data_IF_459865428819
#
_entry.id   IF_459865428819
#
_cell.length_a   1.000
_cell.length_b   1.000
_cell.length_c   1.000
_cell.angle_alpha   90.00
_cell.angle_beta   90.00
_cell.angle_gamma   90.00
#
_symmetry.space_group_name_H-M   'P 1'
#
loop_
_entity.id
_entity.type
_entity.pdbx_description
1 polymer ?
#
# COMPACT_ATOMS: atom_id res chain seq x y z
N UNK A 1 10.47 -1.47 2.84
CA UNK A 1 11.55 -1.90 2.85
C UNK A 1 11.86 -3.29 3.52
N UNK A 2 10.72 -3.82 3.70
CA UNK A 2 10.57 -5.09 4.83
C UNK A 2 10.89 -5.96 3.22
N UNK A 3 10.18 -6.17 2.77
CA UNK A 3 9.71 -6.91 1.15
C UNK A 3 11.27 -6.56 0.37
N UNK A 4 11.67 -5.31 0.50
CA UNK A 4 13.37 -5.42 0.00
C UNK A 4 14.19 -6.04 0.37
N UNK A 5 14.49 -5.97 1.64
CA UNK A 5 15.24 -6.61 2.72
C UNK A 5 15.08 -8.41 2.71
N UNK A 6 13.78 -8.34 2.87
CA UNK A 6 13.60 -10.17 2.62
C UNK A 6 13.68 -10.69 0.96
N UNK A 7 14.13 -9.90 0.00
CA UNK A 7 14.96 -10.26 -1.42
C UNK A 7 16.11 -9.76 -1.67
N UNK A 8 16.60 -9.56 -0.32
CA UNK A 8 18.30 -9.23 -0.19
C UNK A 8 19.07 -8.09 -0.21
N UNK A 9 18.26 -7.02 -0.47
CA UNK A 9 18.81 -5.42 -0.93
C UNK A 9 18.63 -4.57 0.84
N UNK A 10 19.76 -4.14 0.54
CA UNK A 10 19.78 -3.09 2.14
C UNK A 10 19.60 -2.07 1.54
N UNK A 11 18.05 -1.79 2.14
CA UNK A 11 17.17 -0.35 2.05
C UNK A 11 17.10 0.04 3.43
N UNK A 12 17.55 1.41 3.33
CA UNK A 12 17.07 2.21 4.84
C UNK A 12 15.64 2.91 3.79
N UNK A 13 14.83 3.62 5.14
CA UNK A 13 13.25 4.80 4.43
C UNK A 13 13.87 5.70 3.90
N UNK A 14 15.51 6.12 4.08
CA UNK A 14 16.02 7.53 3.29
C UNK A 14 15.59 6.65 1.66
N UNK A 15 16.26 5.55 1.22
CA UNK A 15 16.47 4.97 -0.57
C UNK A 15 15.19 4.87 -0.60
N UNK A 16 13.85 4.62 -0.19
CA UNK A 16 12.59 4.98 -0.47
C UNK A 16 12.15 6.27 -1.07
N UNK A 17 11.73 5.99 -2.57
CA UNK A 17 11.42 7.42 -3.25
C UNK A 17 9.87 7.68 -2.53
N UNK A 18 9.72 8.67 -2.46
CA UNK A 18 7.62 8.53 -1.87
C UNK A 18 7.31 10.30 -1.96
N UNK A 19 6.61 9.61 -3.01
CA UNK A 19 5.75 10.83 -4.07
C UNK A 19 4.33 10.83 -2.94
N UNK A 20 4.12 11.71 -1.82
CA UNK A 20 2.86 12.10 -1.69
C UNK A 20 2.00 12.92 -2.22
N UNK A 21 0.62 12.27 -1.98
CA UNK A 21 -0.64 12.55 -2.75
C UNK A 21 -1.04 13.62 -1.83
N UNK A 22 -0.57 14.29 -0.70
CA UNK A 22 -0.87 15.32 -0.28
C UNK A 22 0.69 16.59 -0.55
N UNK A 23 -0.29 18.09 -0.23
CA UNK A 23 1.31 18.87 -0.90
C UNK A 23 2.16 18.51 0.74
N UNK A 24 3.02 19.12 0.56
CA UNK A 24 4.20 18.92 1.82
C UNK A 24 3.64 20.13 2.57
N UNK A 25 3.33 21.54 2.12
CA UNK A 25 3.01 22.47 2.49
C UNK A 25 1.92 21.91 3.73
N UNK A 26 1.22 20.76 4.09
CA UNK A 26 0.03 20.66 4.90
C UNK A 26 0.69 19.86 6.17
N UNK A 27 1.83 19.24 6.20
CA UNK A 27 3.12 18.67 7.19
C UNK A 27 3.23 19.55 7.79
N UNK A 28 3.54 20.83 7.47
CA UNK A 28 4.19 22.05 8.06
C UNK A 28 3.32 22.59 9.35
N UNK A 29 3.51 22.45 10.37
CA UNK A 29 3.14 22.70 11.53
C UNK A 29 2.21 22.06 12.69
N UNK A 30 1.46 22.43 13.97
CA UNK A 30 0.92 21.38 13.94
C UNK A 30 -0.45 20.39 13.94
N UNK A 31 -0.72 19.03 14.07
CA UNK A 31 -1.42 18.37 13.49
C UNK A 31 -2.95 19.17 13.50
N UNK A 32 -3.26 19.86 14.62
CA UNK A 32 -4.79 20.55 14.62
C UNK A 32 -4.91 21.43 13.18
N UNK A 33 -3.43 22.08 12.45
CA UNK A 33 -3.70 22.45 11.08
C UNK A 33 -3.77 21.69 10.00
N UNK A 34 -3.05 20.77 10.05
CA UNK A 34 -3.49 19.54 9.28
C UNK A 34 -4.49 18.95 8.33
N UNK A 35 -5.61 18.76 10.10
CA UNK A 35 -6.67 18.57 9.92
C UNK A 35 -8.08 19.48 10.00
N UNK A 36 -7.20 20.79 9.78
CA UNK A 36 -8.39 22.10 9.46
C UNK A 36 -8.28 22.18 7.56
N UNK A 37 -6.86 22.10 7.33
CA UNK A 37 -6.84 21.78 6.03
C UNK A 37 -7.06 21.03 5.10
N UNK A 38 -7.03 19.97 5.55
CA UNK A 38 -7.28 18.30 4.60
C UNK A 38 -8.50 18.73 3.94
N UNK A 39 -9.77 19.33 4.09
CA UNK A 39 -11.10 19.21 3.47
C UNK A 39 -10.96 20.09 2.26
N UNK A 40 -9.60 20.80 2.40
CA UNK A 40 -9.87 21.76 0.93
C UNK A 40 -9.41 21.22 -0.32
N UNK A 41 -8.76 19.93 -0.19
CA UNK A 41 -8.86 18.75 -1.02
C UNK A 41 -9.91 17.65 -1.72
N UNK A 42 -11.01 17.72 -1.17
CA UNK A 42 -11.86 16.94 -1.24
C UNK A 42 -12.18 17.21 -2.40
N UNK A 43 -12.66 18.55 -2.59
CA UNK A 43 -13.64 18.55 -3.96
C UNK A 43 -12.23 18.24 -5.25
N UNK A 44 -11.23 18.50 -5.28
CA UNK A 44 -10.52 17.97 -6.05
C UNK A 44 -10.24 16.71 -6.22
N UNK A 45 -9.86 16.08 -5.59
CA UNK A 45 -10.29 14.08 -5.17
C UNK A 45 -11.26 13.49 -5.47
N UNK A 46 -12.44 14.39 -5.03
CA UNK A 46 -14.15 13.77 -5.50
C UNK A 46 -14.13 14.21 -7.45
N UNK A 47 -13.96 14.93 -8.23
CA UNK A 47 -13.52 15.37 -9.20
C UNK A 47 -12.91 14.57 -9.61
N UNK A 48 -11.64 14.08 -9.51
CA UNK A 48 -10.44 13.14 -10.06
C UNK A 48 -11.23 11.60 -10.01
N UNK A 49 -11.92 11.33 -8.91
CA UNK A 49 -12.59 10.41 -8.72
C UNK A 49 -13.47 9.84 -9.88
N UNK A 50 -14.35 10.52 -10.17
CA UNK A 50 -15.37 10.45 -11.15
C UNK A 50 -14.89 10.91 -12.73
N UNK A 51 -13.71 11.04 -12.92
CA UNK A 51 -13.17 11.22 -13.66
C UNK A 51 -12.62 9.77 -14.02
N UNK A 52 -11.98 9.28 -13.18
CA UNK A 52 -11.28 8.23 -12.93
C UNK A 52 -12.16 6.56 -12.92
N UNK A 53 -13.62 6.94 -12.42
CA UNK A 53 -14.64 5.73 -12.58
C UNK A 53 -14.99 5.85 -14.16
N UNK A 54 -15.53 6.99 -14.83
CA UNK A 54 -15.73 6.93 -16.45
C UNK A 54 -14.51 6.13 -16.84
N UNK A 55 -13.60 5.93 -16.51
CA UNK A 55 -12.62 4.97 -17.31
C UNK A 55 -12.40 3.64 -16.97
N UNK A 56 -13.72 3.39 -16.13
CA UNK A 56 -12.88 2.04 -14.97
C UNK A 56 -11.33 1.67 -14.51
N UNK A 57 -11.08 3.31 -13.68
CA UNK A 57 -10.08 3.42 -13.07
C UNK A 57 -10.37 4.10 -11.28
N UNK A 58 -9.21 3.35 -10.32
CA UNK A 58 -9.30 3.99 -8.88
C UNK A 58 -8.23 4.07 -8.79
N UNK A 59 -8.00 5.06 -7.70
CA UNK A 59 -6.50 5.38 -7.30
C UNK A 59 -6.30 4.41 -6.05
N UNK A 60 -4.89 3.86 -6.08
CA UNK A 60 -4.17 3.30 -5.32
C UNK A 60 -3.11 3.90 -4.70
N UNK A 61 -2.95 3.57 -3.58
CA UNK A 61 -1.44 3.70 -2.63
C UNK A 61 -0.63 2.64 -3.18
N UNK A 62 0.46 2.28 -3.71
CA UNK A 62 1.16 1.70 -4.07
C UNK A 62 2.65 1.49 -3.67
N UNK A 63 2.97 0.46 -2.83
CA UNK A 63 4.51 0.32 -2.52
C UNK A 63 5.35 -0.83 -3.78
N UNK A 64 6.08 -0.29 -4.13
CA UNK A 64 7.08 -1.01 -5.73
C UNK A 64 8.39 -1.28 -5.41
N UNK A 65 8.63 -2.05 -5.17
CA UNK A 65 10.15 -2.49 -5.48
C UNK A 65 10.51 -3.45 -6.52
N UNK A 66 11.98 -2.76 -7.06
CA UNK A 66 12.31 -3.28 -8.98
C UNK A 66 13.85 -2.89 -8.74
N UNK A 67 14.69 -4.03 -8.85
CA UNK A 67 15.76 -4.14 -8.96
C UNK A 67 16.48 -2.97 -7.83
N UNK A 68 16.50 -3.26 -6.86
CA UNK A 68 16.40 -2.97 -5.11
C UNK A 68 16.03 -1.49 -5.29
N UNK A 69 15.43 -0.28 -6.10
CA UNK A 69 14.94 0.48 -6.31
C UNK A 69 13.56 0.71 -4.91
N UNK A 70 12.98 1.09 -4.74
CA UNK A 70 11.75 1.14 -3.49
C UNK A 70 11.20 2.54 -3.88
N UNK A 71 9.80 2.66 -3.99
CA UNK A 71 9.34 3.83 -4.38
C UNK A 71 7.42 3.76 -3.59
N UNK A 72 6.90 4.64 -3.42
CA UNK A 72 5.87 4.72 -2.49
C UNK A 72 4.85 6.00 -3.21
N UNK A 73 3.82 5.64 -4.02
CA UNK A 73 3.39 6.43 -4.73
C UNK A 73 1.80 6.56 -4.89
N UNK A 74 0.67 7.15 -5.29
CA UNK A 74 -0.83 7.48 -5.51
C UNK A 74 -0.87 7.04 -7.15
N UNK A 75 -0.89 5.76 -7.26
CA UNK A 75 -0.97 5.32 -9.13
C UNK A 75 -2.98 5.03 -9.38
N UNK A 76 -2.91 5.64 -10.53
CA UNK A 76 -4.24 4.97 -11.59
C UNK A 76 -4.30 3.68 -11.95
N UNK A 77 -5.04 2.85 -11.45
CA UNK A 77 -5.45 1.65 -11.49
C UNK A 77 -6.65 1.16 -12.66
N UNK A 78 -6.66 0.49 -13.72
CA UNK A 78 -7.46 -0.21 -14.33
C UNK A 78 -8.18 -1.51 -13.96
N UNK A 79 -9.27 -1.32 -14.55
CA UNK A 79 -9.84 -3.09 -14.05
C UNK A 79 -9.22 -4.16 -14.34
N UNK A 80 -8.19 -4.91 -15.14
CA UNK A 80 -7.38 -5.44 -15.35
C UNK A 80 -6.41 -5.71 -14.17
N UNK A 81 -6.19 -4.74 -13.33
CA UNK A 81 -4.96 -4.58 -11.95
C UNK A 81 -5.87 -5.68 -10.91
N UNK A 82 -4.95 -6.42 -10.70
CA UNK A 82 -5.11 -6.74 -9.24
C UNK A 82 -5.20 -6.04 -8.40
N UNK A 83 -5.00 -4.96 -7.94
CA UNK A 83 -4.82 -4.01 -7.23
C UNK A 83 -6.02 -2.74 -7.34
N UNK A 84 -8.18 -3.48 -8.28
CA UNK A 84 -8.66 -2.39 -8.80
C UNK A 84 -9.82 -3.01 -7.96
N UNK A 85 -9.66 -4.20 -7.21
CA UNK A 85 -10.61 -4.65 -6.65
C UNK A 85 -10.19 -4.73 -5.34
N UNK A 86 -9.60 -4.21 -4.51
CA UNK A 86 -9.14 -4.32 -3.42
C UNK A 86 -10.26 -3.48 -2.71
N UNK A 87 -11.02 -3.77 -1.58
CA UNK A 87 -11.95 -3.22 -0.78
C UNK A 87 -11.36 -3.51 1.05
N UNK A 88 -11.93 -2.70 1.32
CA UNK A 88 -11.54 -2.50 3.23
C UNK A 88 -10.39 -2.44 3.89
N UNK A 89 -10.15 -3.02 4.57
CA UNK A 89 -8.20 -3.20 5.06
C UNK A 89 -7.78 -5.00 4.22
N UNK A 90 -8.48 -5.26 3.48
CA UNK A 90 -7.31 -5.95 2.93
C UNK A 90 -6.15 -5.41 2.31
N UNK A 91 -5.34 -6.07 2.21
CA UNK A 91 -4.09 -6.03 1.39
C UNK A 91 -3.62 -6.86 0.44
N UNK A 92 -2.86 -6.39 -0.63
CA UNK A 92 -2.34 -7.20 -1.61
C UNK A 92 -0.70 -6.92 -1.60
N UNK A 93 -0.30 -8.63 -1.95
CA UNK A 93 1.46 -8.37 -2.57
C UNK A 93 1.27 -8.76 -3.50
N UNK A 94 1.74 -8.26 -4.83
CA UNK A 94 2.37 -8.92 -6.09
C UNK A 94 3.53 -9.23 -6.53
N UNK A 95 4.13 -10.55 -6.77
CA UNK A 95 5.40 -10.58 -6.59
C UNK A 95 5.28 -11.13 -8.41
N UNK A 96 6.32 -10.11 -8.87
CA UNK A 96 6.74 -10.91 -10.54
C UNK A 96 8.51 -11.53 -9.84
N UNK A 97 8.11 -12.92 -10.65
CA UNK A 97 9.76 -13.59 -10.51
C UNK A 97 9.77 -14.06 -11.74
N UNK A 98 11.36 -14.70 -11.84
CA UNK A 98 11.45 -15.44 -13.08
C UNK A 98 10.91 -16.36 -12.89
N UNK A 99 10.53 -17.12 -11.95
CA UNK A 99 8.89 -18.18 -12.05
C UNK A 99 7.92 -17.77 -12.16
N UNK A 100 7.31 -16.64 -11.53
CA UNK A 100 6.00 -16.13 -11.53
C UNK A 100 6.40 -15.11 -12.64
N UNK A 101 6.42 -14.84 -13.82
CA UNK A 101 6.69 -14.12 -14.72
C UNK A 101 5.29 -13.91 -15.50
N UNK A 102 5.26 -14.48 -15.84
CA UNK A 102 3.65 -14.07 -17.03
C UNK A 102 2.28 -14.30 -16.43
N UNK A 103 2.42 -15.03 -14.96
CA UNK A 103 1.73 -14.96 -13.93
C UNK A 103 2.10 -14.87 -12.48
N UNK A 104 2.05 -13.63 -12.23
CA UNK A 104 2.95 -12.83 -11.35
C UNK A 104 1.59 -13.92 -9.72
N UNK A 105 2.61 -14.08 -8.81
CA UNK A 105 2.14 -14.61 -7.45
C UNK A 105 1.47 -13.23 -6.41
N UNK A 106 -0.17 -13.44 -6.69
CA UNK A 106 -0.60 -13.24 -5.29
C UNK A 106 -1.08 -13.53 -4.54
N UNK A 107 -0.92 -12.25 -3.11
CA UNK A 107 -1.07 -12.69 -1.68
C UNK A 107 -2.04 -11.56 -1.42
N UNK A 108 -3.21 -11.99 -1.15
CA UNK A 108 -4.27 -11.28 -0.50
C UNK A 108 -4.75 -11.70 1.29
N UNK A 109 -5.10 -10.62 1.37
CA UNK A 109 -5.78 -10.82 2.94
C UNK A 109 -5.74 -9.87 3.36
N UNK A 110 -6.65 -9.63 5.02
CA UNK A 110 -6.32 -9.02 6.18
C UNK A 110 -4.96 -8.70 6.39
N UNK A 111 -4.11 -7.61 6.38
CA UNK A 111 -2.75 -7.54 6.90
C UNK A 111 -2.73 -6.97 8.47
N UNK A 112 -4.19 -6.08 8.48
CA UNK A 112 -4.41 -5.61 10.02
C UNK A 112 -5.64 -5.79 10.79
N UNK A 113 -5.79 -5.85 11.80
CA UNK A 113 -7.23 -5.94 12.51
C UNK A 113 -7.12 -7.04 13.97
N UNK A 114 -7.67 -6.29 15.02
CA UNK A 114 -7.54 -6.82 16.48
C UNK A 114 -7.98 -8.21 16.21
N UNK A 115 -8.59 -8.93 15.39
CA UNK A 115 -9.04 -10.66 15.50
C UNK A 115 -7.80 -11.23 14.78
N UNK A 116 -7.43 -10.64 13.53
CA UNK A 116 -6.38 -11.16 12.81
C UNK A 116 -4.86 -11.13 13.76
N UNK A 117 -4.42 -10.39 14.32
CA UNK A 117 -3.29 -9.53 15.05
C UNK A 117 -3.21 -10.97 16.42
N UNK A 118 -4.71 -11.10 16.94
CA UNK A 118 -4.63 -11.73 18.10
C UNK A 118 -4.72 -13.48 17.70
N UNK A 119 -5.10 -13.85 16.38
CA UNK A 119 -4.75 -15.21 16.07
C UNK A 119 -3.19 -15.23 15.77
N UNK A 120 -2.44 -14.57 15.23
CA UNK A 120 -1.53 -14.65 15.02
C UNK A 120 -0.24 -14.85 15.78
N UNK A 121 -0.75 -13.59 16.84
CA UNK A 121 -0.33 -14.28 18.65
C UNK A 121 -0.43 -15.45 19.26
N UNK A 122 -1.68 -15.59 19.09
CA UNK A 122 -2.04 -16.99 19.68
C UNK A 122 -1.64 -18.17 18.82
N UNK A 123 -1.57 -18.36 17.67
CA UNK A 123 -0.98 -19.45 16.75
C UNK A 123 0.52 -19.45 17.36
N UNK A 124 1.32 -18.17 17.58
CA UNK A 124 2.60 -18.10 18.08
C UNK A 124 3.13 -19.04 19.40
N UNK A 125 2.14 -18.60 20.24
CA UNK A 125 1.77 -19.34 21.65
C UNK A 125 1.83 -20.77 21.20
N UNK A 126 0.65 -20.76 20.53
CA UNK A 126 0.46 -22.67 20.61
C UNK A 126 1.61 -23.26 19.97
N UNK A 127 2.63 -22.71 18.71
CA UNK A 127 3.85 -23.47 18.37
C UNK A 127 4.95 -23.00 19.41
N UNK A 128 4.93 -22.74 20.43
CA UNK A 128 5.87 -22.56 21.40
C UNK A 128 5.38 -23.53 22.19
N UNK A 129 4.14 -23.48 22.75
CA UNK A 129 3.93 -25.00 23.53
C UNK A 129 4.12 -26.47 22.89
N UNK A 130 4.19 -26.26 21.89
CA UNK A 130 4.13 -28.06 20.79
C UNK A 130 5.35 -28.04 20.34
N UNK A 131 6.78 -27.38 21.29
CA UNK A 131 7.77 -27.43 20.52
C UNK A 131 8.45 -28.77 22.18
#
# INVERSE_FOLDING_TARGET
MILAREAGYRIEQEDVETHLFIPESFFKGPLEDFWKALPSLDDGFEKRRQELEKEHKRLRFIATMEDGKCSVRLCEVNNNSPFYSLEGSNNIIMLTTARYHDYPMLIQGYGAGASVTAAGVFADIMSIANI
#
